data_IF_971584562694
#
_entry.id   IF_971584562694
#
_cell.length_a   1.000
_cell.length_b   1.000
_cell.length_c   1.000
_cell.angle_alpha   90.00
_cell.angle_beta   90.00
_cell.angle_gamma   90.00
#
_symmetry.space_group_name_H-M   'P 1'
#
loop_
_entity.id
_entity.type
_entity.pdbx_description
1 polymer ?
#
# COMPACT_ATOMS: atom_id res chain seq x y z
N UNK A 1 -19.37 -0.61 8.89
CA UNK A 1 -18.27 0.48 8.35
C UNK A 1 -17.89 1.38 9.81
N UNK A 2 -17.64 0.20 11.27
CA UNK A 2 -16.78 0.84 12.09
C UNK A 2 -15.55 0.37 12.04
N UNK A 3 -14.69 -0.61 11.46
CA UNK A 3 -13.68 -1.23 11.25
C UNK A 3 -12.98 -0.23 9.84
N UNK A 4 -13.67 0.45 8.85
CA UNK A 4 -13.09 1.25 8.27
C UNK A 4 -12.97 2.46 9.14
N UNK A 5 -14.05 3.07 9.51
CA UNK A 5 -13.56 4.72 10.65
C UNK A 5 -12.55 4.13 11.56
N UNK A 6 -12.13 3.11 12.06
CA UNK A 6 -11.20 2.70 13.35
C UNK A 6 -9.90 2.96 12.40
N UNK A 7 -9.74 1.95 11.52
CA UNK A 7 -8.70 1.89 10.13
C UNK A 7 -8.04 3.27 9.71
N UNK A 8 -9.10 4.29 9.18
CA UNK A 8 -9.17 5.73 8.67
C UNK A 8 -8.74 6.60 9.85
N UNK A 9 -8.96 6.78 10.90
CA UNK A 9 -8.35 7.32 11.80
C UNK A 9 -7.15 6.43 12.14
N UNK A 10 -7.08 5.75 12.86
CA UNK A 10 -5.47 5.50 12.80
C UNK A 10 -4.57 6.02 11.97
N UNK A 11 -4.62 5.36 10.82
CA UNK A 11 -3.49 5.52 9.42
C UNK A 11 -3.65 7.44 9.63
N UNK A 12 -4.74 8.72 10.15
CA UNK A 12 -4.78 9.52 10.44
C UNK A 12 -3.54 10.17 11.65
N UNK A 13 -3.88 9.64 12.32
CA UNK A 13 -3.26 9.84 13.36
C UNK A 13 -1.62 9.56 13.10
N UNK A 14 -1.24 8.05 12.76
CA UNK A 14 0.13 8.26 12.27
C UNK A 14 0.63 8.92 11.54
N UNK A 15 0.01 9.10 10.18
CA UNK A 15 0.61 10.50 9.52
C UNK A 15 0.88 11.86 10.38
N UNK A 16 0.06 12.19 11.05
CA UNK A 16 0.07 13.54 11.96
C UNK A 16 1.24 13.21 12.39
N UNK A 17 1.46 11.94 12.90
CA UNK A 17 2.64 11.74 14.37
C UNK A 17 3.83 12.05 12.97
N UNK A 18 3.96 11.49 12.35
CA UNK A 18 5.06 11.11 11.41
C UNK A 18 5.74 12.32 11.14
N UNK A 19 4.83 13.45 10.23
CA UNK A 19 5.07 14.63 9.85
C UNK A 19 5.37 15.85 11.19
N UNK A 20 5.20 15.42 12.26
CA UNK A 20 5.60 15.80 13.57
C UNK A 20 6.79 15.54 13.65
N UNK A 21 7.36 14.27 13.48
CA UNK A 21 8.72 13.93 13.81
C UNK A 21 9.87 13.99 12.53
N UNK A 22 9.65 14.29 11.56
CA UNK A 22 10.19 15.10 10.51
C UNK A 22 10.42 16.12 10.50
N UNK A 23 9.34 17.00 11.26
CA UNK A 23 9.63 18.47 11.57
C UNK A 23 10.75 18.55 13.11
N UNK A 24 10.87 17.94 13.65
CA UNK A 24 11.67 17.87 14.95
C UNK A 24 12.59 17.42 15.08
N UNK A 25 13.14 16.68 14.11
CA UNK A 25 14.10 15.52 14.00
C UNK A 25 15.88 15.75 13.21
N UNK A 26 16.68 15.51 14.58
CA UNK A 26 18.01 15.72 13.08
C UNK A 26 18.40 14.84 12.64
N UNK A 27 17.81 13.39 12.53
CA UNK A 27 18.08 12.18 12.22
C UNK A 27 16.95 12.08 11.21
N UNK A 28 16.84 12.24 10.07
CA UNK A 28 16.11 12.25 9.06
C UNK A 28 15.31 10.21 8.47
N UNK A 29 16.41 9.70 9.47
CA UNK A 29 15.38 8.40 9.41
C UNK A 29 14.83 8.05 11.31
N UNK A 30 14.69 8.66 11.88
CA UNK A 30 14.31 8.56 12.89
C UNK A 30 12.67 8.19 13.52
N UNK A 31 11.68 8.58 12.62
CA UNK A 31 10.42 8.67 11.69
C UNK A 31 10.02 6.92 11.47
N UNK A 32 11.31 5.81 10.65
CA UNK A 32 11.08 4.79 10.51
C UNK A 32 10.23 3.97 11.08
N UNK A 33 10.54 3.86 12.08
CA UNK A 33 9.84 3.02 13.26
C UNK A 33 8.24 3.14 12.70
N UNK A 34 8.04 4.11 12.37
CA UNK A 34 6.35 4.56 11.85
C UNK A 34 5.93 3.94 10.81
N UNK A 35 6.85 3.75 10.12
CA UNK A 35 6.23 3.24 8.95
C UNK A 35 5.67 1.88 8.50
N UNK A 36 6.33 0.40 9.92
CA UNK A 36 5.77 -0.25 10.26
C UNK A 36 3.85 -0.38 10.27
N UNK A 37 3.79 1.03 11.17
CA UNK A 37 2.14 0.66 11.60
C UNK A 37 1.41 1.32 10.73
N UNK A 38 1.97 2.13 10.03
CA UNK A 38 1.62 3.09 8.61
C UNK A 38 1.34 1.30 7.57
N UNK A 39 2.27 0.38 7.25
CA UNK A 39 2.29 -0.31 6.76
C UNK A 39 1.30 -1.36 7.16
N UNK A 40 1.13 -1.74 8.09
CA UNK A 40 -0.25 -2.83 8.20
C UNK A 40 -1.40 -1.89 8.64
N UNK A 41 -1.63 -0.38 8.36
CA UNK A 41 -2.93 -0.12 8.55
C UNK A 41 -3.44 0.02 6.77
N UNK A 42 -2.00 0.11 6.03
CA UNK A 42 -2.51 0.14 4.76
C UNK A 42 -2.97 -1.23 4.34
N UNK A 43 -2.61 -2.24 4.45
CA UNK A 43 -2.54 -3.60 3.93
C UNK A 43 -3.88 -3.90 4.74
N UNK A 44 -4.17 -3.44 6.11
CA UNK A 44 -5.63 -4.32 6.70
C UNK A 44 -6.77 -3.33 5.75
N UNK A 45 -6.43 -2.07 5.29
CA UNK A 45 -7.44 -1.22 4.87
C UNK A 45 -7.52 -2.15 3.44
N UNK A 46 -6.48 -1.95 2.51
CA UNK A 46 -6.64 -2.91 1.22
C UNK A 46 -7.89 -4.33 1.40
N UNK A 47 -6.85 -5.01 2.33
CA UNK A 47 -7.64 -6.25 2.31
C UNK A 47 -9.15 -6.24 3.18
N UNK A 48 -9.63 -5.15 3.95
CA UNK A 48 -10.78 -4.95 4.00
C UNK A 48 -11.42 -4.43 2.52
N UNK A 49 -11.07 -3.59 2.20
CA UNK A 49 -11.76 -3.06 0.61
C UNK A 49 -11.87 -4.05 -0.21
N UNK A 50 -10.90 -4.93 -0.90
CA UNK A 50 -11.14 -6.39 -1.89
C UNK A 50 -12.13 -7.35 -1.96
N UNK A 51 -11.98 -7.55 -0.36
CA UNK A 51 -13.20 -8.06 -0.17
C UNK A 51 -14.73 -7.64 -0.30
N UNK A 52 -14.77 -6.30 -0.95
CA UNK A 52 -15.90 -5.77 -1.42
C UNK A 52 -15.77 -5.35 -2.67
N UNK A 53 -14.90 -5.77 -3.09
CA UNK A 53 -14.58 -5.07 -4.55
C UNK A 53 -15.38 -6.07 -5.66
N UNK A 54 -15.25 -7.79 -5.25
CA UNK A 54 -15.47 -8.73 -6.47
C UNK A 54 -17.25 -8.84 -6.20
N UNK A 55 -17.61 -8.65 -7.20
CA UNK A 55 -18.69 -9.48 -7.53
C UNK A 55 -19.44 -11.01 -7.57
N UNK A 56 -20.18 -11.48 -6.45
CA UNK A 56 -20.35 -12.84 -6.56
C UNK A 56 -19.92 -13.26 -4.58
N UNK A 57 -19.52 -12.66 -3.56
CA UNK A 57 -19.54 -13.16 -2.48
C UNK A 57 -20.95 -13.32 -1.73
N UNK A 58 -21.01 -14.57 -1.37
CA UNK A 58 -22.92 -14.72 -1.09
C UNK A 58 -22.86 -13.93 0.39
N UNK A 59 -23.63 -13.08 0.70
CA UNK A 59 -24.38 -12.77 1.98
C UNK A 59 -23.87 -10.55 1.97
N UNK A 60 -22.80 -10.37 1.12
CA UNK A 60 -22.79 -9.23 0.72
C UNK A 60 -23.06 -9.10 -1.11
N UNK A 61 -23.50 -10.02 -1.61
CA UNK A 61 -23.82 -9.53 -2.91
C UNK A 61 -25.07 -8.93 -3.00
N UNK A 62 -25.07 -7.43 -3.68
CA UNK A 62 -26.15 -7.25 -3.41
C UNK A 62 -26.43 -5.89 -3.52
N UNK A 63 -25.26 -4.95 -2.70
CA UNK A 63 -25.69 -3.69 -2.53
C UNK A 63 -24.26 -3.14 -3.17
N UNK A 64 -24.60 -2.67 -4.77
CA UNK A 64 -23.63 -1.80 -5.82
C UNK A 64 -23.56 -0.78 -4.88
N UNK A 65 -24.15 0.14 -3.95
CA UNK A 65 -23.33 1.15 -3.11
C UNK A 65 -21.63 0.68 -2.99
N UNK A 66 -21.68 0.02 -1.83
CA UNK A 66 -20.70 -0.84 -0.55
C UNK A 66 -19.76 -1.01 -1.36
N UNK A 67 -20.15 -1.99 -3.01
CA UNK A 67 -19.40 -2.29 -4.05
C UNK A 67 -18.31 -0.61 -4.79
N UNK A 68 -19.12 -0.03 -4.61
CA UNK A 68 -18.95 1.35 -5.78
C UNK A 68 -17.49 2.35 -4.63
N UNK A 69 -18.16 2.13 -3.39
CA UNK A 69 -17.50 3.08 -2.05
C UNK A 69 -15.97 1.75 -2.10
N UNK A 70 -15.78 0.61 -1.82
CA UNK A 70 -14.68 -0.15 -1.50
C UNK A 70 -13.77 0.25 -3.11
N UNK A 71 -14.72 0.06 -4.15
CA UNK A 71 -13.62 0.30 -5.55
C UNK A 71 -13.32 2.38 -5.45
N UNK A 72 -14.06 2.56 -4.64
CA UNK A 72 -13.02 3.98 -4.88
C UNK A 72 -12.27 3.83 -3.55
N UNK A 73 -11.91 3.42 -2.47
CA UNK A 73 -11.54 3.72 -1.20
C UNK A 73 -10.12 2.54 -1.66
N UNK A 74 -10.48 1.64 -2.20
CA UNK A 74 -9.21 0.82 -2.63
C UNK A 74 -8.47 1.62 -3.74
N UNK A 75 -8.71 2.18 -4.65
CA UNK A 75 -8.05 3.31 -5.47
C UNK A 75 -7.33 4.23 -5.03
N UNK A 76 -8.03 4.89 -3.85
CA UNK A 76 -7.77 6.04 -3.10
C UNK A 76 -6.05 6.09 -1.98
N UNK A 77 -6.33 4.32 -1.24
CA UNK A 77 -5.87 3.75 -0.30
C UNK A 77 -4.56 3.59 -0.86
N UNK A 78 -4.55 2.79 -2.58
CA UNK A 78 -3.67 2.11 -3.07
C UNK A 78 -2.44 3.82 -3.76
N UNK A 79 -3.09 4.76 -3.56
CA UNK A 79 -2.17 6.19 -4.21
C UNK A 79 -1.58 6.61 -2.79
N UNK A 80 -2.00 6.16 -1.70
CA UNK A 80 -1.78 6.77 -0.83
C UNK A 80 -0.33 5.93 0.28
N UNK A 81 -0.61 4.63 -0.76
CA UNK A 81 0.16 3.85 -0.56
C UNK A 81 1.34 3.71 -1.72
N UNK A 82 1.35 4.88 -2.70
CA UNK A 82 2.11 4.87 -3.76
C UNK A 82 3.19 6.42 -3.14
N UNK A 83 2.46 7.31 -2.50
CA UNK A 83 3.69 7.93 -1.87
C UNK A 83 4.54 7.40 -0.62
N UNK A 84 3.92 6.55 0.14
CA UNK A 84 4.17 5.98 0.84
C UNK A 84 5.53 5.24 0.26
N UNK A 85 5.65 4.49 -0.83
CA UNK A 85 6.46 4.44 -1.32
C UNK A 85 7.75 5.14 -1.62
N UNK A 86 7.41 5.95 -2.11
CA UNK A 86 8.02 7.28 -2.52
C UNK A 86 8.99 7.40 -1.07
N UNK A 87 8.02 7.76 -0.29
CA UNK A 87 9.11 7.95 0.86
C UNK A 87 9.83 6.75 1.59
N UNK A 88 9.86 5.70 1.90
CA UNK A 88 10.50 4.34 1.68
C UNK A 88 11.79 4.24 1.09
N UNK A 89 11.27 4.96 -0.49
CA UNK A 89 12.84 5.27 -0.96
C UNK A 89 13.45 6.21 -0.75
N UNK A 90 12.99 7.41 -0.63
CA UNK A 90 13.82 8.37 0.29
C UNK A 90 14.43 8.11 1.32
N UNK A 91 13.59 7.07 2.31
CA UNK A 91 14.36 6.81 3.32
C UNK A 91 15.68 6.34 3.40
N UNK A 92 15.57 4.40 2.28
CA UNK A 92 16.56 3.99 2.01
C UNK A 92 17.66 4.81 1.62
N UNK A 93 17.42 5.47 0.71
CA UNK A 93 18.50 6.26 0.09
C UNK A 93 19.44 7.16 0.97
N UNK A 94 18.61 7.84 1.92
CA UNK A 94 19.12 8.06 3.44
C UNK A 94 19.79 7.27 3.91
N UNK A 95 20.22 5.88 4.04
CA UNK A 95 20.33 4.87 4.85
C UNK A 95 19.50 4.39 5.92
N UNK A 96 18.63 4.74 5.62
CA UNK A 96 17.70 3.91 6.48
C UNK A 96 17.03 2.65 6.49
N UNK A 97 17.59 1.75 5.30
CA UNK A 97 17.51 0.07 5.06
C UNK A 97 17.57 -0.39 5.61
N UNK A 98 18.14 -0.42 7.33
CA UNK A 98 18.28 -1.34 8.31
C UNK A 98 17.32 -1.20 9.52
N UNK A 99 16.76 0.09 9.55
CA UNK A 99 15.88 0.68 10.17
C UNK A 99 14.33 -0.14 10.25
N UNK A 100 14.30 -0.36 8.32
CA UNK A 100 12.97 -0.53 7.82
C UNK A 100 12.21 -2.00 8.70
N UNK A 101 11.52 -2.05 8.44
CA UNK A 101 10.27 -3.84 8.77
C UNK A 101 10.18 -4.26 7.81
N UNK A 102 9.37 -5.03 7.50
CA UNK A 102 9.27 -6.27 6.55
C UNK A 102 7.52 -6.13 6.79
N UNK A 103 6.91 -5.57 7.77
CA UNK A 103 5.38 -5.39 7.84
C UNK A 103 5.48 -4.03 6.77
N UNK A 104 6.00 -3.54 5.85
CA UNK A 104 5.42 -2.57 4.97
C UNK A 104 5.46 -2.87 3.71
N UNK A 105 5.69 -4.33 3.87
CA UNK A 105 6.06 -5.16 2.24
C UNK A 105 4.41 -5.52 1.48
N UNK A 106 3.86 -5.80 2.65
CA UNK A 106 2.21 -6.93 1.91
C UNK A 106 1.42 -5.05 1.40
N UNK A 107 1.53 -4.00 2.19
CA UNK A 107 0.54 -2.94 1.45
C UNK A 107 1.13 -2.32 0.00
N UNK A 108 2.47 -2.58 -0.58
CA UNK A 108 3.42 -2.40 -1.29
C UNK A 108 2.67 -3.45 -2.56
N UNK A 109 3.25 -4.74 -1.93
CA UNK A 109 2.20 -5.76 -2.98
C UNK A 109 0.64 -5.52 -3.58
N UNK A 110 -0.16 -5.16 -2.20
CA UNK A 110 -1.55 -5.36 -2.62
C UNK A 110 -1.72 -3.84 -3.76
N UNK A 111 -0.84 -2.64 -3.52
CA UNK A 111 -1.21 -1.31 -4.58
C UNK A 111 -0.39 -1.61 -5.75
N UNK A 112 0.59 -2.45 -5.85
CA UNK A 112 0.96 -2.77 -6.90
C UNK A 112 0.12 -3.99 -7.65
N UNK A 113 -0.43 -4.80 -7.08
CA UNK A 113 -1.42 -5.53 -7.86
C UNK A 113 -2.70 -4.89 -8.01
N UNK A 114 -3.31 -3.21 -7.44
CA UNK A 114 -4.42 -3.09 -7.81
C UNK A 114 -4.31 -1.96 -9.26
N UNK A 115 -3.45 -1.77 -8.80
CA UNK A 115 -2.41 -0.49 -9.90
C UNK A 115 -2.64 -1.42 -11.53
N UNK A 116 -2.21 -2.35 -11.37
CA UNK A 116 -1.82 -3.35 -12.71
C UNK A 116 -3.26 -3.84 -13.04
N UNK A 117 -4.25 -4.28 -12.56
CA UNK A 117 -5.49 -4.37 -12.41
C UNK A 117 -6.51 -3.29 -12.82
N UNK A 118 -6.48 -2.23 -12.54
CA UNK A 118 -6.81 -0.92 -12.71
C UNK A 118 -6.44 -0.39 -14.34
N UNK A 119 -5.13 -0.48 -14.29
CA UNK A 119 -4.35 -0.22 -15.34
C UNK A 119 -4.81 -0.83 -16.47
N UNK A 120 -5.56 -2.70 -16.78
CA UNK A 120 -5.57 -3.43 -17.89
C UNK A 120 -6.99 -3.04 -17.89
N UNK A 121 -8.02 -2.83 -17.48
CA UNK A 121 -9.42 -2.21 -17.31
C UNK A 121 -9.27 -1.14 -17.82
N UNK A 122 -8.74 -0.16 -17.36
CA UNK A 122 -8.46 1.40 -18.46
C UNK A 122 -7.80 1.83 -19.36
N UNK A 123 -6.67 0.68 -19.75
CA UNK A 123 -5.79 1.46 -20.37
C UNK A 123 -4.59 2.40 -20.13
N UNK A 124 -4.86 2.64 -18.61
CA UNK A 124 -4.07 3.84 -18.42
C UNK A 124 -2.67 3.47 -18.34
N UNK A 125 -2.12 3.98 -18.84
CA UNK A 125 -0.43 3.88 -18.48
C UNK A 125 0.31 4.44 -17.51
N UNK A 126 -0.54 5.46 -16.91
CA UNK A 126 -0.37 6.05 -15.17
C UNK A 126 -0.56 5.24 -14.30
N UNK A 127 -1.69 4.30 -14.20
CA UNK A 127 -1.71 3.27 -13.51
C UNK A 127 -0.54 2.39 -13.49
N UNK A 128 -0.28 2.13 -14.33
CA UNK A 128 0.86 1.00 -14.55
C UNK A 128 2.38 1.59 -14.45
N UNK A 129 2.40 3.25 -14.51
CA UNK A 129 3.69 3.81 -14.29
C UNK A 129 3.86 3.51 -12.51
N UNK A 130 2.50 3.78 -11.68
CA UNK A 130 2.54 4.26 -10.66
C UNK A 130 2.77 2.35 -9.79
N UNK A 131 2.24 1.47 -10.63
CA UNK A 131 2.39 -0.24 -10.16
C UNK A 131 4.25 -0.66 -10.43
N UNK A 132 4.39 0.54 -11.18
CA UNK A 132 6.40 -0.22 -11.92
C UNK A 132 7.23 0.57 -10.85
N UNK A 133 6.68 1.65 -10.45
CA UNK A 133 7.74 2.46 -9.21
C UNK A 133 7.46 1.50 -7.91
N UNK A 134 6.44 1.27 -7.74
CA UNK A 134 6.79 0.36 -6.36
C UNK A 134 7.18 -1.24 -6.36
N UNK A 135 6.74 -1.94 -7.47
CA UNK A 135 7.66 -2.90 -7.76
C UNK A 135 9.32 -2.26 -8.12
N UNK A 136 9.69 -1.23 -7.94
CA UNK A 136 10.82 -0.73 -8.27
C UNK A 136 11.51 -0.87 -6.65
N UNK A 137 10.53 -0.26 -5.88
CA UNK A 137 10.87 -0.22 -4.26
C UNK A 137 10.88 -1.22 -3.74
N UNK A 138 10.05 -2.75 -3.95
CA UNK A 138 10.37 -3.99 -3.35
C UNK A 138 11.47 -4.79 -3.93
N UNK A 139 11.91 -4.24 -5.40
CA UNK A 139 13.49 -4.81 -5.61
C UNK A 139 14.43 -4.38 -4.79
N UNK A 140 14.34 -3.18 -4.23
CA UNK A 140 15.43 -2.77 -3.38
C UNK A 140 15.15 -3.12 -2.12
N UNK A 141 13.87 -3.82 -1.44
CA UNK A 141 13.74 -3.66 -0.52
C UNK A 141 14.16 -5.44 -0.38
N UNK A 142 14.02 -6.12 -1.81
CA UNK A 142 14.42 -7.50 -2.27
C UNK A 142 15.73 -7.60 -2.05
N UNK A 143 16.66 -6.86 -1.74
CA UNK A 143 18.29 -6.75 -1.60
C UNK A 143 18.74 -7.64 0.00
N UNK A 144 17.99 -6.93 1.12
CA UNK A 144 17.67 -7.15 2.24
C UNK A 144 16.99 -8.40 2.64
N UNK A 145 15.86 -8.34 2.30
CA UNK A 145 14.68 -9.66 2.48
C UNK A 145 14.33 -10.86 1.18
N UNK A 146 14.09 -11.82 1.57
CA UNK A 146 13.35 -12.55 0.70
C UNK A 146 12.08 -12.57 0.24
N UNK A 147 10.86 -11.94 1.59
CA UNK A 147 9.62 -12.13 0.85
C UNK A 147 9.34 -10.91 -0.32
N UNK A 148 10.20 -9.64 -0.70
CA UNK A 148 9.48 -9.19 -1.83
C UNK A 148 9.59 -9.67 -2.75
N UNK A 149 10.82 -10.59 -3.02
CA UNK A 149 11.20 -11.57 -4.33
C UNK A 149 10.03 -12.22 -4.57
N UNK A 150 9.29 -12.99 -3.58
CA UNK A 150 8.21 -13.72 -4.06
C UNK A 150 6.89 -12.81 -4.55
N UNK A 151 6.63 -12.01 -3.49
CA UNK A 151 5.64 -10.72 -3.99
C UNK A 151 5.76 -10.19 -5.55
N UNK A 152 7.02 -9.57 -6.06
CA UNK A 152 7.40 -9.15 -7.51
C UNK A 152 6.85 -10.60 -8.42
N UNK A 153 7.61 -11.85 -7.48
CA UNK A 153 6.65 -13.29 -8.91
C UNK A 153 5.60 -13.18 -9.18
N UNK A 154 4.68 -13.22 -7.84
CA UNK A 154 3.37 -13.41 -7.82
C UNK A 154 2.61 -12.38 -9.14
N UNK A 155 3.15 -10.93 -9.13
CA UNK A 155 2.62 -9.97 -9.71
C UNK A 155 2.92 -9.71 -10.89
N UNK A 156 4.19 -10.39 -11.16
CA UNK A 156 4.61 -11.21 -12.61
C UNK A 156 3.61 -12.12 -13.51
N UNK A 157 3.49 -12.82 -12.75
CA UNK A 157 2.43 -14.09 -13.26
C UNK A 157 0.68 -13.79 -12.99
N UNK A 158 0.56 -12.91 -12.19
CA UNK A 158 -0.97 -12.60 -12.53
C UNK A 158 -1.28 -11.33 -12.80
N UNK A 159 -0.42 -10.27 -12.77
CA UNK A 159 -0.43 -8.70 -12.94
C UNK A 159 -2.04 -8.47 -12.16
N UNK A 160 -1.86 -8.42 -11.06
CA UNK A 160 -3.00 -7.86 -10.36
C UNK A 160 -4.25 -8.45 -9.62
N UNK A 161 -5.00 -8.30 -8.61
CA UNK A 161 -5.71 -8.57 -7.87
C UNK A 161 -6.60 -7.51 -8.52
N UNK A 162 -8.20 -8.18 -8.28
CA UNK A 162 -9.55 -7.96 -8.51
C UNK A 162 -10.79 -6.70 -7.48
#
# INVERSE_FOLDING_TARGET
MQLHRTAQALSHTLSQELEEWIEKVYDPTAHLPLFSAIGICYSASLLLYDRYCCSGITGVAGNVEVQQMALSRISEVSREVFHFAKSIRSAMDLGGSLRMSPLVFDCLYQAAANFMWQSRETGSSDLLHMANEIQSVLEVLGTRWTAPRAYLSILRKSGGHC
#
